data_IF_017158795142
#
_entry.id   IF_017158795142
#
_cell.length_a   1.000
_cell.length_b   1.000
_cell.length_c   1.000
_cell.angle_alpha   90.00
_cell.angle_beta   90.00
_cell.angle_gamma   90.00
#
_symmetry.space_group_name_H-M   'P 1'
#
loop_
_entity.id
_entity.type
_entity.pdbx_description
1 polymer ?
#
# COMPACT_ATOMS: atom_id res chain seq x y z
N UNK A 1 -18.29 37.15 -16.97
CA UNK A 1 -18.32 36.58 -16.20
C UNK A 1 -18.78 35.15 -15.62
N UNK A 2 -18.51 34.46 -16.27
CA UNK A 2 -19.01 32.84 -15.99
C UNK A 2 -18.22 31.93 -15.78
N UNK A 3 -16.59 32.21 -15.81
CA UNK A 3 -15.52 30.94 -15.99
C UNK A 3 -15.05 30.53 -15.21
N UNK A 4 -15.43 31.30 -13.94
CA UNK A 4 -14.67 31.52 -12.33
C UNK A 4 -15.26 30.08 -11.88
N UNK A 5 -16.18 29.42 -12.02
CA UNK A 5 -16.92 28.55 -11.14
C UNK A 5 -16.21 27.11 -11.82
N UNK A 6 -15.65 26.92 -12.58
CA UNK A 6 -14.84 25.18 -12.79
C UNK A 6 -14.18 25.47 -12.17
N UNK A 7 -12.75 26.21 -11.64
CA UNK A 7 -11.89 26.27 -10.88
C UNK A 7 -11.71 25.38 -9.57
N UNK A 8 -12.77 25.54 -8.70
CA UNK A 8 -12.88 25.06 -7.28
C UNK A 8 -13.02 23.54 -7.35
N UNK A 9 -13.33 22.86 -8.19
CA UNK A 9 -13.45 21.33 -8.33
C UNK A 9 -12.12 20.70 -8.55
N UNK A 10 -11.40 21.15 -8.73
CA UNK A 10 -9.95 20.29 -8.74
C UNK A 10 -9.00 20.27 -7.47
N UNK A 11 -9.22 20.43 -6.41
CA UNK A 11 -8.41 20.72 -5.32
C UNK A 11 -9.02 19.61 -4.34
N UNK A 12 -9.73 18.77 -4.41
CA UNK A 12 -10.33 17.96 -3.57
C UNK A 12 -9.65 16.63 -3.90
N UNK A 13 -8.75 16.28 -4.76
CA UNK A 13 -8.69 14.98 -5.61
C UNK A 13 -7.43 14.24 -4.98
N UNK A 14 -6.83 14.73 -4.24
CA UNK A 14 -4.97 14.41 -3.85
C UNK A 14 -4.80 13.82 -2.21
N UNK A 15 -5.76 13.87 -1.74
CA UNK A 15 -5.83 12.73 -0.50
C UNK A 15 -5.61 11.79 0.07
N UNK A 16 -5.88 10.95 -1.42
CA UNK A 16 -5.97 9.25 -1.13
C UNK A 16 -4.41 8.47 -1.20
N UNK A 17 -3.47 8.81 -1.38
CA UNK A 17 -2.63 8.21 -1.93
C UNK A 17 -1.17 8.27 -0.56
N UNK A 18 -1.92 9.34 0.43
CA UNK A 18 -0.97 9.25 1.80
C UNK A 18 -1.13 7.71 2.68
N UNK A 19 -1.85 6.80 2.15
CA UNK A 19 -2.26 5.93 3.09
C UNK A 19 -1.49 4.48 3.00
N UNK A 20 -0.39 4.81 4.49
CA UNK A 20 0.86 4.28 4.78
C UNK A 20 1.91 3.62 3.81
N UNK A 21 3.33 4.52 3.83
CA UNK A 21 3.99 3.73 3.75
C UNK A 21 4.34 2.57 4.18
N UNK A 22 4.16 1.18 3.71
CA UNK A 22 3.91 -0.15 4.10
C UNK A 22 4.92 -0.57 5.34
N UNK A 23 4.63 -0.94 6.45
CA UNK A 23 5.06 -1.50 7.40
C UNK A 23 6.35 -2.18 6.72
N UNK A 24 7.77 -1.66 6.84
CA UNK A 24 8.64 -2.56 5.95
C UNK A 24 8.77 -3.54 6.75
N UNK A 25 8.46 -4.99 6.43
CA UNK A 25 8.38 -6.12 7.14
C UNK A 25 10.39 -6.54 7.29
N UNK A 26 10.83 -6.99 8.38
CA UNK A 26 11.79 -7.60 8.25
C UNK A 26 12.08 -8.60 7.17
N UNK A 27 13.36 -9.29 7.08
CA UNK A 27 14.09 -10.33 6.16
C UNK A 27 13.47 -11.38 7.27
N UNK A 28 13.00 -12.57 6.93
CA UNK A 28 12.34 -13.72 7.90
C UNK A 28 11.06 -13.43 9.08
N UNK A 29 10.40 -12.12 9.02
CA UNK A 29 9.34 -11.87 9.71
C UNK A 29 8.49 -12.74 8.45
N UNK A 30 6.95 -12.65 9.60
CA UNK A 30 5.95 -12.95 8.51
C UNK A 30 5.63 -11.72 7.32
N UNK A 31 4.91 -12.73 6.38
CA UNK A 31 4.21 -11.24 5.43
C UNK A 31 2.81 -11.97 5.06
N UNK A 32 2.17 -11.50 3.98
CA UNK A 32 0.82 -11.86 3.44
C UNK A 32 1.00 -10.80 2.18
N UNK A 33 0.69 -12.16 1.15
CA UNK A 33 0.75 -11.59 -0.28
C UNK A 33 -0.35 -10.94 -0.60
N UNK A 34 -0.98 -10.62 0.04
CA UNK A 34 -2.60 -9.68 0.02
C UNK A 34 -2.28 -8.51 0.28
N UNK A 35 -0.50 -7.81 1.05
CA UNK A 35 -0.18 -7.40 1.59
C UNK A 35 -0.96 -6.52 2.66
N UNK A 36 -1.70 -7.48 3.25
CA UNK A 36 -2.67 -6.57 4.37
C UNK A 36 -2.16 -6.69 5.73
N UNK A 37 -0.62 -7.55 5.86
CA UNK A 37 0.40 -7.12 7.15
C UNK A 37 1.48 -6.42 6.48
N UNK A 38 1.59 -5.67 5.75
CA UNK A 38 2.33 -4.48 5.13
C UNK A 38 3.50 -5.26 4.35
N UNK A 39 4.57 -4.63 3.50
CA UNK A 39 5.62 -5.42 2.63
C UNK A 39 7.06 -5.74 3.02
N UNK A 40 7.24 -6.32 2.85
CA UNK A 40 9.17 -6.87 2.64
C UNK A 40 9.91 -5.85 2.60
N UNK A 41 10.77 -5.54 3.21
CA UNK A 41 11.79 -4.84 3.15
C UNK A 41 12.49 -4.94 1.67
N UNK A 42 12.56 -6.01 1.40
CA UNK A 42 12.93 -6.68 -0.08
C UNK A 42 12.22 -6.65 -0.83
N UNK A 43 10.84 -5.78 -0.73
CA UNK A 43 9.44 -6.28 -1.80
C UNK A 43 9.39 -7.79 -1.96
N UNK A 44 9.81 -9.05 -1.03
CA UNK A 44 9.31 -10.45 -1.96
C UNK A 44 8.75 -10.99 -0.71
N UNK A 45 7.75 -11.49 -0.65
CA UNK A 45 6.87 -12.19 0.29
C UNK A 45 6.70 -13.66 0.07
N UNK A 46 7.41 -14.70 0.41
CA UNK A 46 7.59 -15.85 -0.32
C UNK A 46 6.23 -16.76 1.22
N UNK A 47 4.68 -17.00 0.25
CA UNK A 47 3.62 -17.51 0.82
C UNK A 47 2.99 -18.32 -0.11
N UNK A 48 3.77 -20.05 0.09
CA UNK A 48 2.72 -20.87 -0.41
C UNK A 48 1.46 -20.63 0.00
N UNK A 49 0.43 -21.24 -0.96
CA UNK A 49 -0.77 -21.03 -1.64
C UNK A 49 -1.92 -21.88 -0.82
N UNK A 50 -1.12 -22.56 -0.07
CA UNK A 50 -1.99 -23.55 1.47
C UNK A 50 -1.79 -22.68 2.72
N UNK A 51 -0.86 -22.05 2.55
CA UNK A 51 -0.31 -21.33 3.71
C UNK A 51 -1.29 -19.96 4.43
N UNK A 52 -1.62 -19.87 5.13
CA UNK A 52 -2.32 -18.49 5.22
C UNK A 52 -1.28 -17.08 5.57
N UNK A 53 -0.15 -17.62 5.71
CA UNK A 53 0.95 -16.42 5.84
C UNK A 53 2.18 -16.75 5.22
N UNK A 54 2.86 -16.09 4.10
CA UNK A 54 4.15 -16.19 4.38
C UNK A 54 5.77 -15.67 4.74
N UNK A 55 7.15 -15.99 4.50
CA UNK A 55 7.48 -14.69 5.24
C UNK A 55 8.70 -14.21 4.22
N UNK A 56 9.58 -12.89 4.86
CA UNK A 56 9.52 -12.00 3.91
C UNK A 56 11.40 -12.42 3.73
N UNK A 57 11.76 -12.02 2.20
CA UNK A 57 12.97 -12.74 1.50
C UNK A 57 13.65 -11.80 1.16
#
# INVERSE_FOLDING_TARGET
MRFTFVAFMAIIGSALAADKAPALIGVRFPCKADGSSGNCASGFCLQLAHENQGVCK
#
